data_IF_480915944988
#
_entry.id   IF_480915944988
#
_cell.length_a   1.000
_cell.length_b   1.000
_cell.length_c   1.000
_cell.angle_alpha   90.00
_cell.angle_beta   90.00
_cell.angle_gamma   90.00
#
_symmetry.space_group_name_H-M   'P 1'
#
loop_
_entity.id
_entity.type
_entity.pdbx_description
1 polymer ?
#
# COMPACT_ATOMS: atom_id res chain seq x y z
N UNK A 1 48.41 16.58 -29.53
CA UNK A 1 49.62 15.72 -28.94
C UNK A 1 49.65 14.83 -28.28
N UNK A 2 49.37 13.67 -28.39
CA UNK A 2 49.87 12.06 -28.15
C UNK A 2 48.23 11.21 -27.04
N UNK A 3 47.35 10.98 -27.53
CA UNK A 3 47.50 9.78 -27.96
C UNK A 3 48.42 8.61 -27.03
N UNK A 4 47.55 7.56 -26.13
CA UNK A 4 48.19 6.47 -25.88
C UNK A 4 46.98 5.15 -26.11
N UNK A 5 46.67 4.74 -26.34
CA UNK A 5 46.13 3.23 -26.75
C UNK A 5 47.05 1.99 -25.69
N UNK A 6 46.50 1.48 -24.89
CA UNK A 6 47.09 0.14 -24.82
C UNK A 6 45.72 -1.03 -24.85
N UNK A 7 46.25 -2.05 -25.55
CA UNK A 7 45.53 -3.27 -25.81
C UNK A 7 45.78 -4.19 -25.25
N UNK A 8 44.94 -5.59 -25.18
CA UNK A 8 44.91 -6.96 -24.65
C UNK A 8 45.11 -7.64 -23.40
N UNK A 9 44.67 -8.74 -22.97
CA UNK A 9 44.09 -9.91 -23.71
C UNK A 9 43.34 -10.60 -23.02
N UNK A 10 43.44 -11.46 -23.90
CA UNK A 10 41.73 -12.37 -23.69
C UNK A 10 42.25 -13.66 -23.17
N UNK A 11 41.64 -14.55 -22.57
CA UNK A 11 42.48 -15.60 -21.80
C UNK A 11 41.01 -16.65 -21.89
N UNK A 12 41.10 -17.11 -22.68
CA UNK A 12 40.18 -18.78 -22.67
C UNK A 12 40.63 -19.79 -22.02
N UNK A 13 39.60 -20.67 -21.44
CA UNK A 13 40.19 -21.46 -20.76
C UNK A 13 38.93 -22.84 -20.87
N UNK A 14 38.74 -23.41 -21.95
CA UNK A 14 37.99 -24.50 -22.03
C UNK A 14 38.37 -25.96 -20.84
N UNK A 15 37.78 -26.71 -20.43
CA UNK A 15 37.45 -27.97 -20.47
C UNK A 15 36.56 -28.24 -18.84
N UNK A 16 35.72 -29.76 -18.70
CA UNK A 16 35.32 -30.75 -19.94
C UNK A 16 34.29 -31.50 -19.33
N UNK A 17 33.80 -32.32 -19.59
CA UNK A 17 32.50 -32.99 -19.53
C UNK A 17 32.95 -34.17 -18.58
N UNK A 18 32.28 -34.84 -17.61
CA UNK A 18 32.20 -35.58 -17.46
C UNK A 18 30.66 -36.38 -17.02
N UNK A 19 29.95 -37.20 -17.79
CA UNK A 19 28.64 -37.83 -18.02
C UNK A 19 29.40 -38.85 -16.81
N UNK A 20 28.49 -39.49 -16.30
CA UNK A 20 28.54 -41.13 -15.58
C UNK A 20 26.85 -41.43 -15.19
N UNK A 21 26.32 -42.37 -16.73
CA UNK A 21 25.36 -42.89 -16.14
C UNK A 21 25.28 -44.68 -15.99
N UNK A 22 24.46 -44.76 -15.07
CA UNK A 22 24.05 -46.11 -14.88
C UNK A 22 22.84 -46.62 -13.97
N UNK A 23 22.29 -46.70 -14.84
CA UNK A 23 20.84 -47.92 -15.11
C UNK A 23 21.26 -49.40 -15.28
N UNK A 24 20.47 -49.96 -15.25
CA UNK A 24 18.98 -50.51 -14.00
C UNK A 24 19.13 -51.55 -13.72
N UNK A 25 17.95 -51.87 -12.84
CA UNK A 25 17.71 -53.58 -12.27
C UNK A 25 16.18 -53.47 -11.93
N UNK A 26 15.74 -54.31 -13.02
CA UNK A 26 14.28 -55.00 -12.87
C UNK A 26 13.70 -55.58 -12.12
N UNK A 27 12.79 -55.56 -11.37
CA UNK A 27 11.86 -56.95 -10.82
C UNK A 27 10.57 -56.48 -10.07
N UNK A 28 9.46 -56.79 -11.13
CA UNK A 28 7.88 -56.96 -11.07
C UNK A 28 7.35 -57.11 -9.96
N UNK A 29 6.25 -56.28 -9.58
CA UNK A 29 5.35 -56.66 -8.70
C UNK A 29 3.88 -56.02 -8.95
N UNK A 30 2.76 -57.17 -9.64
CA UNK A 30 2.06 -56.23 -9.85
C UNK A 30 0.40 -55.56 -8.47
N UNK A 31 -0.26 -54.73 -8.55
CA UNK A 31 -1.18 -54.35 -7.59
C UNK A 31 -1.26 -53.27 -8.07
N UNK A 32 -3.00 -53.06 -8.58
CA UNK A 32 -3.86 -52.51 -8.47
C UNK A 32 -4.01 -51.27 -8.05
N UNK A 33 -5.07 -50.36 -9.18
CA UNK A 33 -5.64 -49.32 -9.53
C UNK A 33 -6.12 -48.55 -7.79
N UNK A 34 -5.94 -47.44 -8.03
CA UNK A 34 -7.00 -46.47 -6.54
C UNK A 34 -6.27 -45.05 -7.58
N UNK A 35 -7.64 -44.44 -7.82
CA UNK A 35 -7.47 -43.10 -7.85
C UNK A 35 -8.02 -42.67 -6.71
N UNK A 36 -6.65 -41.23 -6.25
CA UNK A 36 -6.50 -40.18 -5.40
C UNK A 36 -6.98 -39.21 -6.24
N UNK A 37 -8.35 -38.76 -5.80
CA UNK A 37 -8.78 -37.34 -6.22
C UNK A 37 -7.77 -36.08 -5.69
N UNK A 38 -7.58 -35.20 -6.45
CA UNK A 38 -6.56 -34.48 -6.38
C UNK A 38 -7.72 -33.43 -5.11
N UNK A 39 -6.96 -33.35 -4.21
CA UNK A 39 -7.00 -32.30 -3.16
C UNK A 39 -6.39 -30.95 -3.65
N UNK A 40 -7.13 -30.32 -3.98
CA UNK A 40 -6.42 -28.58 -3.63
C UNK A 40 -6.64 -28.13 -2.40
N UNK A 41 -5.35 -28.13 -2.03
CA UNK A 41 -4.70 -27.61 -1.15
C UNK A 41 -5.33 -26.41 -1.01
N UNK A 42 -6.37 -26.13 -0.23
CA UNK A 42 -6.38 -24.59 0.66
C UNK A 42 -5.22 -24.50 1.16
N UNK A 43 -4.67 -23.50 0.76
CA UNK A 43 -3.48 -23.21 2.13
C UNK A 43 -3.58 -22.38 3.33
N UNK A 44 -3.57 -23.14 4.18
CA UNK A 44 -3.74 -22.81 4.98
C UNK A 44 -3.28 -22.51 6.25
N UNK A 45 -3.14 -20.96 6.40
CA UNK A 45 -2.00 -20.17 7.37
C UNK A 45 -2.10 -20.67 9.15
N UNK A 46 -1.28 -21.98 9.12
CA UNK A 46 -1.04 -22.16 9.84
C UNK A 46 -0.01 -23.08 10.59
N UNK A 47 1.19 -22.61 11.75
CA UNK A 47 2.11 -22.81 11.92
C UNK A 47 3.28 -22.83 11.51
N UNK A 48 3.87 -21.57 11.85
CA UNK A 48 5.24 -21.49 11.43
C UNK A 48 5.87 -20.26 10.89
N UNK A 49 4.63 -19.80 9.59
CA UNK A 49 5.34 -19.06 8.44
C UNK A 49 5.29 -17.67 9.20
N UNK A 50 6.42 -16.81 8.26
CA UNK A 50 6.09 -15.63 8.97
C UNK A 50 5.17 -14.90 7.90
N UNK A 51 3.86 -13.82 8.16
CA UNK A 51 3.24 -13.14 7.56
C UNK A 51 3.62 -12.33 6.67
N UNK A 52 3.43 -12.04 6.15
CA UNK A 52 4.17 -10.50 4.85
C UNK A 52 2.86 -10.33 4.54
N UNK A 53 3.55 -8.82 5.32
CA UNK A 53 2.15 -7.82 5.08
C UNK A 53 3.16 -6.12 4.34
N UNK A 54 2.38 -6.00 3.07
CA UNK A 54 2.19 -4.85 1.92
C UNK A 54 2.06 -3.12 3.19
N UNK A 55 3.00 -2.22 3.07
CA UNK A 55 2.88 -1.10 3.52
C UNK A 55 3.40 -0.41 2.61
N UNK A 56 2.85 0.90 3.12
CA UNK A 56 3.68 2.54 2.57
C UNK A 56 4.90 2.75 3.13
N UNK A 57 6.35 2.69 2.81
CA UNK A 57 6.96 3.38 3.83
C UNK A 57 6.92 5.29 3.52
N UNK A 58 6.52 5.75 2.61
CA UNK A 58 6.48 7.20 2.48
C UNK A 58 5.32 8.10 3.13
N UNK A 59 4.82 7.36 3.62
CA UNK A 59 3.89 8.22 4.15
C UNK A 59 3.69 8.58 5.58
N UNK A 60 4.00 9.16 6.65
CA UNK A 60 4.55 9.62 7.85
C UNK A 60 2.81 9.93 8.39
N UNK A 61 2.49 9.22 9.95
CA UNK A 61 1.23 9.09 10.44
C UNK A 61 0.68 7.59 10.20
N UNK A 62 1.07 6.87 9.31
CA UNK A 62 0.35 6.13 8.20
C UNK A 62 1.17 4.58 8.02
N UNK A 63 1.65 4.46 7.02
CA UNK A 63 3.22 3.66 6.82
C UNK A 63 4.27 4.22 6.50
N UNK A 64 5.29 4.09 7.57
CA UNK A 64 6.61 4.94 7.21
C UNK A 64 7.36 4.27 8.05
N UNK A 65 8.58 4.71 6.94
CA UNK A 65 10.20 3.71 7.78
C UNK A 65 11.12 4.65 7.15
N UNK A 66 11.82 4.42 8.27
CA UNK A 66 12.79 5.82 8.13
C UNK A 66 14.09 4.99 7.98
N UNK A 67 14.95 4.32 7.05
CA UNK A 67 16.01 4.01 6.67
C UNK A 67 15.74 1.88 6.99
N UNK A 68 16.74 1.42 8.06
CA UNK A 68 15.86 0.39 8.45
C UNK A 68 15.49 -0.01 10.06
N UNK A 69 14.66 1.10 9.97
CA UNK A 69 13.41 1.22 10.72
C UNK A 69 12.56 0.03 11.06
N UNK A 70 12.00 -0.26 11.77
CA UNK A 70 10.60 -1.35 12.00
C UNK A 70 9.75 -0.06 11.50
N UNK A 71 8.18 -0.18 10.30
CA UNK A 71 7.46 0.65 9.98
C UNK A 71 6.29 1.26 11.41
N UNK A 72 6.27 2.47 11.13
CA UNK A 72 5.39 3.38 12.04
C UNK A 72 3.81 3.74 11.54
N UNK A 73 2.83 3.86 11.94
CA UNK A 73 2.42 4.71 11.39
C UNK A 73 0.56 4.04 12.20
N UNK A 74 -0.48 4.25 11.86
CA UNK A 74 -1.52 4.20 12.10
C UNK A 74 -2.12 2.50 11.43
N UNK A 75 -1.84 2.49 10.14
CA UNK A 75 -2.30 1.18 9.10
C UNK A 75 -0.87 -0.20 9.69
N UNK A 76 0.10 0.46 10.22
CA UNK A 76 0.89 -0.37 10.58
C UNK A 76 0.34 -0.87 12.01
N UNK A 77 -0.09 0.14 12.63
CA UNK A 77 -1.06 -0.70 13.73
C UNK A 77 -1.75 -1.30 14.00
N UNK A 78 -2.99 -0.55 12.90
CA UNK A 78 -3.68 -1.74 12.53
C UNK A 78 -3.57 -3.59 12.24
N UNK A 79 -2.24 -3.37 11.10
CA UNK A 79 -1.93 -4.41 10.90
C UNK A 79 -1.56 -5.44 12.03
N UNK A 80 -0.89 -4.64 12.68
CA UNK A 80 -0.50 -5.58 13.97
C UNK A 80 -1.64 -5.97 15.10
N UNK A 81 -2.67 -5.25 14.76
CA UNK A 81 -3.94 -5.35 15.59
C UNK A 81 -4.31 -6.73 15.18
N UNK A 82 -4.35 -6.65 13.75
CA UNK A 82 -4.75 -7.98 12.97
C UNK A 82 -4.63 -8.92 12.43
N UNK A 83 -2.86 -8.99 12.95
CA UNK A 83 -2.11 -9.91 13.01
C UNK A 83 -2.02 -10.45 13.77
N UNK A 84 -2.00 -10.15 15.26
CA UNK A 84 -1.98 -10.65 16.35
C UNK A 84 -3.35 -11.01 16.93
N UNK A 85 -4.53 -11.13 16.24
CA UNK A 85 -6.00 -11.63 16.30
C UNK A 85 -5.71 -13.09 15.49
N UNK A 86 -5.51 -12.95 14.19
CA UNK A 86 -5.26 -13.82 13.44
C UNK A 86 -3.77 -14.77 14.63
N UNK A 87 -3.22 -15.00 15.10
CA UNK A 87 -2.48 -15.86 15.95
C UNK A 87 -0.91 -15.58 15.54
N UNK A 88 -0.39 -14.29 14.94
CA UNK A 88 0.77 -14.29 14.30
C UNK A 88 1.37 -12.94 15.40
N UNK A 89 2.22 -13.34 15.99
CA UNK A 89 3.19 -11.97 16.76
C UNK A 89 4.01 -10.96 15.57
N UNK A 90 4.28 -9.98 16.52
CA UNK A 90 5.02 -8.95 15.64
C UNK A 90 6.34 -9.40 14.98
N UNK A 91 7.12 -10.42 15.99
CA UNK A 91 8.47 -11.14 14.99
C UNK A 91 8.18 -11.71 14.44
N UNK A 92 7.13 -12.59 13.78
CA UNK A 92 7.18 -13.13 12.59
C UNK A 92 6.20 -12.46 11.56
N UNK A 93 6.40 -11.01 11.82
CA UNK A 93 5.94 -10.15 10.50
C UNK A 93 6.78 -9.65 9.89
N UNK A 94 7.02 -10.14 8.48
CA UNK A 94 7.39 -9.37 7.41
C UNK A 94 6.73 -8.20 6.74
N UNK A 95 7.57 -7.26 7.03
CA UNK A 95 7.04 -5.75 6.24
C UNK A 95 7.58 -5.15 4.91
N UNK A 96 6.54 -5.62 3.62
CA UNK A 96 7.12 -5.45 2.23
C UNK A 96 6.51 -3.92 2.04
N UNK A 97 7.85 -2.84 1.20
CA UNK A 97 7.27 -2.15 0.70
C UNK A 97 6.31 -2.07 -0.64
N UNK A 98 5.29 -1.47 -0.26
CA UNK A 98 4.26 -2.04 -1.13
C UNK A 98 3.18 -0.56 -2.33
N UNK A 99 4.37 0.48 -3.28
CA UNK A 99 4.01 1.30 -3.52
C UNK A 99 2.34 1.10 -4.38
N UNK A 100 1.66 2.33 -4.92
CA UNK A 100 0.23 2.30 -5.11
C UNK A 100 -0.01 1.39 -6.40
N UNK A 101 0.99 1.66 -7.15
CA UNK A 101 0.84 0.79 -8.42
C UNK A 101 1.24 -0.76 -8.40
N UNK A 102 1.87 -1.05 -7.17
CA UNK A 102 2.59 -2.65 -7.41
C UNK A 102 1.06 -3.64 -6.62
N UNK A 103 0.19 -2.69 -5.81
CA UNK A 103 -0.21 -3.45 -4.65
C UNK A 103 -1.11 -4.74 -5.15
N UNK A 104 -2.02 -4.88 -6.03
CA UNK A 104 -3.25 -5.61 -7.16
C UNK A 104 -2.09 -6.67 -7.51
N UNK A 105 -0.65 -6.29 -8.04
CA UNK A 105 0.19 -7.32 -8.48
C UNK A 105 1.36 -8.40 -7.46
N UNK A 106 1.16 -7.35 -6.29
CA UNK A 106 2.08 -8.51 -5.17
C UNK A 106 1.44 -8.95 -4.42
N UNK A 107 0.05 -9.20 -4.39
CA UNK A 107 -1.25 -9.92 -3.97
C UNK A 107 -1.14 -10.81 -5.11
N UNK A 108 -1.51 -10.63 -6.44
CA UNK A 108 -1.42 -11.69 -7.35
C UNK A 108 -0.07 -13.19 -7.23
N UNK A 109 0.73 -12.36 -7.31
CA UNK A 109 2.10 -12.93 -7.40
C UNK A 109 1.82 -13.66 -6.41
N UNK A 110 1.69 -13.39 -5.34
CA UNK A 110 1.93 -13.54 -3.91
C UNK A 110 3.27 -13.52 -3.16
N UNK A 111 3.67 -11.96 -3.33
CA UNK A 111 5.01 -11.45 -2.85
C UNK A 111 4.40 -11.15 -0.97
N UNK A 112 3.08 -10.94 -1.29
CA UNK A 112 2.43 -10.17 0.06
C UNK A 112 1.19 -11.32 0.76
N UNK A 113 0.63 -11.50 1.81
CA UNK A 113 0.08 -11.87 2.07
C UNK A 113 -1.40 -11.11 2.30
N UNK A 114 -1.16 -10.04 2.85
CA UNK A 114 -1.98 -8.35 3.04
C UNK A 114 -1.27 -7.45 2.87
N UNK A 115 -2.20 -6.38 2.52
CA UNK A 115 -1.61 -5.12 2.65
C UNK A 115 -2.83 -3.91 3.98
N UNK A 116 -1.65 -3.27 4.26
CA UNK A 116 -2.43 -1.93 4.52
C UNK A 116 -1.61 -0.98 4.62
N UNK A 117 -2.29 -0.08 3.59
CA UNK A 117 -1.55 0.77 2.93
C UNK A 117 -2.11 1.83 2.03
N UNK A 118 -3.18 2.42 2.76
CA UNK A 118 -4.48 3.53 2.27
C UNK A 118 -4.83 3.06 1.34
N UNK A 119 -5.09 1.73 1.32
CA UNK A 119 -6.02 0.98 -0.04
C UNK A 119 -7.33 1.27 -0.20
N UNK A 120 -7.45 2.41 -1.10
CA UNK A 120 -9.56 2.13 -1.36
C UNK A 120 -10.02 1.52 -1.85
N UNK A 121 -11.10 0.88 -1.77
CA UNK A 121 -11.92 -0.42 -1.67
C UNK A 121 -12.56 0.31 -3.07
N UNK A 122 -12.30 -0.50 -4.37
CA UNK A 122 -12.98 0.04 -5.61
C UNK A 122 -13.63 -1.29 -5.70
N UNK A 123 -14.71 -0.99 -7.28
CA UNK A 123 -14.81 -2.18 -8.12
C UNK A 123 -13.82 -2.50 -8.72
N UNK A 124 -13.27 -1.26 -9.62
CA UNK A 124 -12.15 -1.98 -10.51
C UNK A 124 -11.15 -2.73 -9.73
N UNK A 125 -10.67 -2.86 -8.79
CA UNK A 125 -9.70 -3.59 -7.65
C UNK A 125 -10.09 -4.89 -7.01
N UNK A 126 -11.73 -4.92 -7.15
CA UNK A 126 -12.35 -6.15 -6.51
C UNK A 126 -12.40 -6.90 -7.35
N UNK A 127 -12.04 -6.79 -8.92
CA UNK A 127 -11.87 -7.67 -9.89
C UNK A 127 -11.01 -8.37 -9.99
N UNK A 128 -9.61 -7.65 -9.24
CA UNK A 128 -8.39 -8.76 -9.32
C UNK A 128 -7.81 -9.26 -8.11
N UNK A 129 -8.88 -8.46 -7.18
CA UNK A 129 -7.90 -8.72 -5.14
C UNK A 129 -9.58 -9.00 -4.79
N UNK A 130 -9.25 -9.05 -3.24
CA UNK A 130 -10.34 -9.39 -2.37
C UNK A 130 -9.76 -8.26 -1.26
N UNK A 131 -10.99 -7.88 -0.35
CA UNK A 131 -10.64 -6.37 0.61
C UNK A 131 -11.87 -7.34 1.68
N UNK A 132 -10.90 -7.12 3.10
CA UNK A 132 -11.66 -7.03 4.54
C UNK A 132 -11.49 -5.05 4.66
N UNK A 133 -12.18 -4.80 5.73
CA UNK A 133 -12.56 -3.50 6.03
C UNK A 133 -13.95 -2.92 5.60
N UNK A 134 -13.92 -1.72 5.51
CA UNK A 134 -12.69 -0.90 5.38
C UNK A 134 -12.45 -0.18 7.30
N UNK A 135 -11.05 -0.37 7.42
CA UNK A 135 -10.32 -0.14 8.59
C UNK A 135 -10.14 1.70 9.01
N UNK A 136 -10.44 2.45 7.85
CA UNK A 136 -11.00 3.82 8.05
C UNK A 136 -11.62 4.47 6.62
N UNK A 137 -11.96 5.56 6.93
CA UNK A 137 -12.56 6.42 5.77
C UNK A 137 -11.68 7.80 5.64
N UNK A 138 -11.43 8.08 4.88
CA UNK A 138 -10.72 9.62 4.59
C UNK A 138 -11.42 10.04 3.42
N UNK A 139 -11.07 11.37 2.66
CA UNK A 139 -11.62 11.82 2.02
C UNK A 139 -10.05 12.78 1.23
N UNK A 140 -10.31 12.68 -0.33
CA UNK A 140 -9.39 13.67 -1.03
C UNK A 140 -9.67 15.37 -1.20
N UNK A 141 -7.98 15.37 -0.59
CA UNK A 141 -7.82 16.77 -0.78
C UNK A 141 -6.83 17.01 -1.31
N UNK A 142 -6.18 18.83 -1.08
CA UNK A 142 -5.14 19.07 -1.66
C UNK A 142 -4.31 19.40 -0.79
N UNK A 143 -2.78 19.57 -1.35
CA UNK A 143 -2.05 20.48 -0.26
C UNK A 143 -1.18 21.42 -0.91
N UNK A 144 -0.87 22.44 -0.48
CA UNK A 144 -0.41 23.50 -1.04
C UNK A 144 0.71 24.35 -0.30
N UNK A 145 1.45 25.02 -1.23
CA UNK A 145 2.04 25.84 -0.29
C UNK A 145 1.48 26.63 0.49
N UNK A 146 2.29 26.77 2.05
CA UNK A 146 1.52 27.96 2.82
C UNK A 146 0.98 29.35 2.89
N UNK A 147 1.82 29.74 1.61
CA UNK A 147 1.27 31.51 1.57
C UNK A 147 0.59 31.24 0.19
N UNK A 148 0.31 30.18 -0.55
CA UNK A 148 -1.14 30.11 -1.36
C UNK A 148 -2.32 30.27 -1.09
N UNK A 149 -3.31 30.98 -2.10
CA UNK A 149 -4.78 31.61 -1.77
C UNK A 149 -5.43 31.26 -2.63
N UNK A 150 -4.71 30.83 -4.11
CA UNK A 150 -5.26 30.54 -5.44
C UNK A 150 -6.19 29.26 -5.55
N UNK A 151 -5.63 28.26 -5.24
CA UNK A 151 -6.12 26.86 -4.71
C UNK A 151 -7.27 26.31 -3.44
N UNK A 152 -8.30 26.48 -4.01
CA UNK A 152 -9.24 26.61 -2.68
C UNK A 152 -10.11 25.35 -2.98
N UNK A 153 -9.90 24.15 -3.97
CA UNK A 153 -10.66 23.45 -4.52
C UNK A 153 -10.51 22.67 -5.57
N UNK A 154 -10.58 21.23 -5.87
CA UNK A 154 -10.50 21.23 -7.02
C UNK A 154 -10.82 21.74 -8.49
N UNK A 155 -12.03 22.69 -8.56
CA UNK A 155 -12.17 23.61 -9.61
C UNK A 155 -11.49 24.49 -9.70
N UNK A 156 -10.52 24.97 -8.92
CA UNK A 156 -9.22 25.72 -9.14
C UNK A 156 -8.36 25.32 -9.42
N UNK A 157 -8.07 24.36 -10.27
CA UNK A 157 -7.34 23.40 -10.76
C UNK A 157 -6.57 23.43 -12.17
N UNK A 158 -7.51 24.42 -12.94
CA UNK A 158 -7.69 24.65 -14.00
C UNK A 158 -6.49 25.33 -14.71
N UNK A 159 -5.39 24.88 -15.67
CA UNK A 159 -4.10 25.23 -15.81
C UNK A 159 -3.22 24.96 -15.23
N UNK A 160 -3.11 24.26 -13.87
CA UNK A 160 -2.24 24.13 -12.57
C UNK A 160 -1.67 22.77 -13.04
N UNK A 161 -0.21 22.79 -12.80
CA UNK A 161 0.42 21.51 -12.18
C UNK A 161 0.00 21.08 -11.10
N UNK A 162 -0.41 19.26 -11.24
CA UNK A 162 -0.91 18.69 -10.14
C UNK A 162 -0.04 17.56 -9.73
N UNK A 163 0.31 17.37 -8.85
CA UNK A 163 1.06 16.38 -8.25
C UNK A 163 0.09 15.02 -7.69
N UNK A 164 0.12 14.21 -8.54
CA UNK A 164 -0.54 12.92 -7.32
C UNK A 164 0.54 11.15 -7.81
N UNK A 165 0.31 10.18 -7.16
CA UNK A 165 1.01 8.64 -6.92
C UNK A 165 0.07 7.96 -8.30
N UNK A 166 1.04 7.26 -8.98
CA UNK A 166 0.98 6.74 -10.23
C UNK A 166 -0.16 5.39 -9.42
N UNK A 167 -1.20 5.23 -10.22
CA UNK A 167 -2.25 3.76 -9.08
C UNK A 167 -2.66 4.05 -7.62
N UNK A 168 -2.82 5.20 -7.52
CA UNK A 168 -3.75 5.72 -6.40
C UNK A 168 -5.22 6.21 -7.34
N UNK A 169 -6.02 6.08 -6.32
CA UNK A 169 -7.73 6.38 -7.15
C UNK A 169 -7.73 8.19 -6.88
N UNK A 170 -6.61 8.88 -6.23
CA UNK A 170 -6.59 10.26 -6.62
C UNK A 170 -5.89 10.48 -7.55
N UNK A 171 -4.83 9.52 -8.20
CA UNK A 171 -4.39 10.16 -9.77
C UNK A 171 -5.71 10.11 -10.77
N UNK A 172 -6.64 9.19 -10.41
CA UNK A 172 -6.88 8.46 -11.55
C UNK A 172 -8.52 8.98 -11.54
N UNK A 173 -9.16 9.71 -10.34
CA UNK A 173 -10.11 10.74 -10.11
C UNK A 173 -9.66 12.00 -10.77
N UNK A 174 -8.65 12.79 -10.53
CA UNK A 174 -8.28 13.80 -11.35
C UNK A 174 -8.23 13.26 -12.94
N UNK A 175 -8.04 12.23 -13.24
CA UNK A 175 -8.22 11.93 -14.97
C UNK A 175 -9.04 12.01 -15.40
N UNK A 176 -10.58 11.03 -14.72
CA UNK A 176 -11.80 10.94 -15.01
C UNK A 176 -12.65 12.51 -14.59
N UNK A 177 -12.40 13.26 -13.96
CA UNK A 177 -13.46 13.89 -13.31
C UNK A 177 -12.66 15.56 -14.24
N UNK A 178 -11.22 15.61 -13.93
CA UNK A 178 -10.67 17.41 -13.81
C UNK A 178 -9.77 17.26 -15.03
N UNK A 179 -9.43 16.09 -15.73
CA UNK A 179 -8.36 16.11 -16.72
C UNK A 179 -8.53 17.48 -17.81
N UNK A 180 -9.84 17.52 -18.15
CA UNK A 180 -9.47 18.88 -19.24
C UNK A 180 -8.86 20.17 -19.16
N UNK A 181 -8.54 20.32 -17.87
CA UNK A 181 -7.99 21.69 -17.46
C UNK A 181 -6.81 21.37 -16.42
N UNK A 182 -6.78 20.48 -16.26
CA UNK A 182 -5.48 19.89 -15.10
C UNK A 182 -4.20 19.23 -15.96
N UNK A 183 -3.09 19.39 -15.78
CA UNK A 183 -1.98 19.08 -15.90
C UNK A 183 -1.22 17.81 -15.10
N UNK A 184 -1.62 16.73 -14.39
CA UNK A 184 -1.17 15.38 -13.78
C UNK A 184 0.08 15.05 -14.12
N UNK A 185 0.83 15.66 -13.28
CA UNK A 185 2.55 14.81 -12.79
C UNK A 185 2.10 13.37 -11.72
N UNK A 186 2.55 12.49 -12.19
CA UNK A 186 2.01 11.68 -11.38
C UNK A 186 3.70 10.53 -11.11
N UNK A 187 4.09 10.81 -9.81
CA UNK A 187 5.39 9.91 -9.11
C UNK A 187 5.36 9.03 -8.42
N UNK A 188 6.07 8.13 -8.43
CA UNK A 188 6.45 6.88 -7.81
C UNK A 188 5.38 6.83 -5.95
N UNK A 189 5.80 8.04 -4.95
CA UNK A 189 5.32 8.39 -4.04
C UNK A 189 4.84 9.97 -3.91
N UNK A 190 4.40 9.84 -2.61
CA UNK A 190 3.68 11.19 -1.87
C UNK A 190 5.24 12.13 -1.79
N UNK A 191 6.23 11.83 -1.10
CA UNK A 191 7.40 12.78 -0.55
C UNK A 191 7.83 13.38 -1.57
N UNK A 192 7.94 12.74 -3.28
CA UNK A 192 8.33 13.43 -4.23
C UNK A 192 7.56 14.13 -4.96
N UNK A 193 6.42 14.11 -4.51
CA UNK A 193 5.14 15.03 -4.99
C UNK A 193 5.52 16.24 -4.08
N UNK A 194 5.59 15.90 -2.63
CA UNK A 194 6.33 17.28 -2.19
C UNK A 194 7.49 17.88 -2.67
N UNK A 195 8.46 16.89 -2.90
CA UNK A 195 9.25 17.82 -3.27
C UNK A 195 9.32 18.46 -4.52
N UNK A 196 8.64 18.23 -4.74
CA UNK A 196 7.63 18.78 -6.89
C UNK A 196 7.15 20.07 -5.97
N UNK A 197 6.45 20.30 -5.40
CA UNK A 197 5.28 21.32 -4.56
C UNK A 197 6.67 22.56 -3.96
N UNK A 198 7.59 21.95 -3.19
CA UNK A 198 8.49 23.05 -2.39
C UNK A 198 9.14 23.58 -3.47
N UNK A 199 9.96 23.22 -4.59
CA UNK A 199 11.10 23.53 -5.70
C UNK A 199 10.06 24.39 -6.92
N UNK A 200 8.45 24.37 -6.60
CA UNK A 200 7.52 24.83 -7.52
C UNK A 200 7.21 24.29 -9.39
N UNK A 201 7.72 23.18 -8.87
CA UNK A 201 7.62 22.48 -10.71
C UNK A 201 5.90 21.82 -10.67
N UNK A 202 5.30 21.93 -9.13
CA UNK A 202 3.97 21.58 -9.28
C UNK A 202 3.23 22.91 -8.54
N UNK A 203 1.74 22.95 -8.85
CA UNK A 203 1.22 24.03 -7.63
C UNK A 203 0.61 23.54 -6.35
N UNK A 204 0.03 22.15 -6.67
CA UNK A 204 -0.34 21.23 -5.54
C UNK A 204 -0.15 19.73 -5.48
N UNK A 205 -0.17 18.93 -4.39
CA UNK A 205 -0.41 17.39 -4.00
C UNK A 205 -1.53 17.15 -3.95
N UNK A 206 -2.16 16.13 -4.71
CA UNK A 206 -3.27 15.24 -3.99
C UNK A 206 -3.59 13.93 -3.84
N UNK A 207 -3.98 14.05 -3.10
CA UNK A 207 -4.36 12.67 -2.17
C UNK A 207 -5.32 12.56 -0.76
N UNK A 208 -5.09 11.67 -0.16
CA UNK A 208 -6.41 11.82 0.64
C UNK A 208 -6.22 12.45 2.56
N UNK A 209 -6.44 13.71 2.37
CA UNK A 209 -6.54 14.44 3.97
C UNK A 209 -5.78 14.26 5.18
N UNK A 210 -5.68 13.20 5.54
CA UNK A 210 -4.72 12.04 6.60
C UNK A 210 -3.25 12.31 5.79
N UNK A 211 -3.27 11.85 4.86
CA UNK A 211 -1.98 11.61 4.18
C UNK A 211 -1.25 13.02 3.95
N UNK A 212 -1.99 13.59 3.45
CA UNK A 212 -1.39 15.22 3.23
C UNK A 212 -1.08 15.95 4.54
N UNK A 213 -1.92 15.82 5.84
CA UNK A 213 -1.83 16.44 7.53
C UNK A 213 -0.28 15.38 7.62
N UNK A 214 -0.23 14.51 7.41
CA UNK A 214 1.14 13.62 7.83
C UNK A 214 2.59 14.37 7.25
N UNK A 215 2.37 14.48 5.97
CA UNK A 215 3.15 14.89 4.57
C UNK A 215 3.65 16.64 5.13
N UNK A 216 2.39 17.15 5.51
CA UNK A 216 2.63 18.67 5.66
C UNK A 216 3.08 18.81 7.64
N UNK A 217 3.33 17.87 8.14
CA UNK A 217 3.46 18.02 9.72
C UNK A 217 5.12 17.47 9.64
N UNK A 218 6.02 16.80 9.13
CA UNK A 218 7.45 16.57 9.07
C UNK A 218 8.02 17.42 9.46
N UNK A 219 9.05 17.67 10.17
CA UNK A 219 9.64 18.71 10.73
C UNK A 219 10.68 19.26 9.26
N UNK A 220 10.96 18.03 8.18
CA UNK A 220 11.21 19.40 6.88
C UNK A 220 10.12 20.03 6.21
N UNK A 221 9.10 20.09 6.54
CA UNK A 221 7.92 20.63 6.05
C UNK A 221 7.15 21.18 6.82
N UNK A 222 7.70 21.58 7.85
CA UNK A 222 6.82 22.35 9.06
C UNK A 222 6.79 23.35 8.67
N UNK A 223 5.52 24.18 8.27
CA UNK A 223 4.95 25.81 7.96
C UNK A 223 5.45 26.01 6.76
N UNK A 224 5.51 24.86 5.86
CA UNK A 224 5.85 25.06 3.98
C UNK A 224 4.82 24.96 3.45
N UNK A 225 3.83 23.93 3.96
CA UNK A 225 2.90 23.61 3.23
C UNK A 225 1.35 23.76 4.27
N UNK A 226 0.33 23.69 3.90
CA UNK A 226 -0.97 23.60 4.05
C UNK A 226 -2.08 22.38 3.26
N UNK A 227 -3.16 21.92 4.27
CA UNK A 227 -3.95 21.09 3.28
C UNK A 227 -5.15 22.70 3.15
N UNK A 228 -5.79 21.75 2.17
CA UNK A 228 -7.25 23.04 1.83
C UNK A 228 -8.19 23.12 2.60
N UNK A 229 -8.51 21.63 3.33
CA UNK A 229 -9.49 21.31 4.22
C UNK A 229 -10.81 21.67 3.16
N UNK A 230 -11.23 21.21 2.16
CA UNK A 230 -12.00 20.86 1.30
C UNK A 230 -12.13 19.68 0.78
N UNK A 231 -12.21 18.36 1.33
CA UNK A 231 -12.44 17.11 0.77
C UNK A 231 -13.55 16.94 -0.06
N UNK A 232 -13.09 16.10 -1.86
CA UNK A 232 -14.01 16.10 -2.83
C UNK A 232 -14.51 14.74 -2.60
N UNK A 233 -14.00 13.85 -2.33
CA UNK A 233 -14.22 12.28 -2.35
C UNK A 233 -14.26 11.46 -1.08
N UNK A 234 -14.97 9.97 -0.92
CA UNK A 234 -14.99 9.40 0.13
C UNK A 234 -13.84 8.12 -0.69
N UNK A 235 -13.11 7.80 0.25
CA UNK A 235 -11.83 6.60 0.21
C UNK A 235 -11.65 5.98 1.15
N UNK A 236 -12.69 4.74 1.43
CA UNK A 236 -12.33 3.34 1.94
C UNK A 236 -11.05 2.50 2.04
N UNK A 237 -10.44 2.82 3.11
CA UNK A 237 -8.95 2.15 3.05
C UNK A 237 -9.47 0.76 4.00
N UNK A 238 -9.02 -0.28 2.37
CA UNK A 238 -9.40 -1.60 3.32
C UNK A 238 -8.27 -2.21 3.33
N UNK A 239 -7.98 -3.86 3.89
CA UNK A 239 -6.96 -4.38 4.15
C UNK A 239 -7.31 -5.34 2.55
N UNK A 240 -6.17 -5.28 1.69
CA UNK A 240 -6.02 -6.19 0.44
C UNK A 240 -5.57 -7.77 1.09
N UNK A 241 -6.24 -8.33 0.31
CA UNK A 241 -5.85 -9.58 0.50
C UNK A 241 -5.91 -10.54 -0.86
N UNK A 242 -5.52 -11.60 -1.58
CA UNK A 242 -5.73 -12.40 -1.98
C UNK A 242 -7.12 -12.82 -2.64
N UNK A 243 -7.62 -12.81 -4.19
CA UNK A 243 -8.78 -12.77 -4.71
C UNK A 243 -9.46 -14.49 -4.36
N UNK A 244 -10.30 -14.56 -3.21
CA UNK A 244 -10.78 -15.48 -2.74
C UNK A 244 -10.14 -15.59 -1.77
N UNK A 245 -9.87 -15.55 -1.10
CA UNK A 245 -9.15 -15.47 -0.04
C UNK A 245 -10.23 -15.87 1.66
N UNK A 246 -10.03 -16.68 2.17
CA UNK A 246 -10.72 -17.16 3.62
C UNK A 246 -10.57 -15.97 4.63
N UNK A 247 -9.49 -15.37 4.62
CA UNK A 247 -8.79 -14.54 5.84
C UNK A 247 -10.23 -13.21 5.72
N UNK A 248 -10.84 -13.17 5.15
CA UNK A 248 -11.92 -11.61 5.17
C UNK A 248 -12.39 -11.63 6.42
N UNK A 249 -13.43 -12.52 6.42
CA UNK A 249 -14.09 -12.59 7.83
C UNK A 249 -13.48 -12.12 9.30
N UNK A 250 -12.16 -13.42 9.46
CA UNK A 250 -11.27 -12.82 10.43
C UNK A 250 -10.38 -11.45 10.54
N UNK A 251 -10.29 -10.94 9.48
CA UNK A 251 -9.64 -9.56 9.77
C UNK A 251 -11.22 -8.30 9.87
N UNK A 252 -12.21 -8.42 8.98
CA UNK A 252 -13.36 -7.92 9.88
C UNK A 252 -13.54 -8.13 11.13
N UNK A 253 -14.02 -9.12 11.69
CA UNK A 253 -13.90 -9.73 13.39
C UNK A 253 -13.14 -8.69 14.32
N UNK A 254 -11.64 -8.87 13.58
CA UNK A 254 -10.76 -8.41 13.86
C UNK A 254 -10.58 -6.82 14.07
N UNK A 255 -11.25 -6.27 12.81
CA UNK A 255 -11.15 -4.52 12.47
C UNK A 255 -12.58 -4.10 13.71
N UNK A 256 -13.44 -4.96 13.80
CA UNK A 256 -14.37 -4.62 14.64
C UNK A 256 -14.50 -4.22 16.13
N UNK A 257 -13.55 -5.48 16.64
CA UNK A 257 -12.75 -5.77 18.07
C UNK A 257 -11.88 -4.35 18.18
N UNK A 258 -10.98 -3.88 17.56
CA UNK A 258 -10.16 -2.83 17.47
C UNK A 258 -10.99 -1.67 18.21
N UNK A 259 -12.07 -1.26 16.71
CA UNK A 259 -12.94 -0.25 17.04
C UNK A 259 -13.78 -0.02 18.63
N UNK A 260 -14.40 -1.12 19.16
CA UNK A 260 -15.11 -1.78 19.73
C UNK A 260 -14.12 -1.11 21.50
N UNK A 261 -13.09 -2.00 20.86
CA UNK A 261 -12.05 -1.78 22.17
C UNK A 261 -11.27 -0.37 22.61
N UNK A 262 -11.75 0.41 21.41
CA UNK A 262 -11.09 1.69 21.81
C UNK A 262 -9.65 1.94 21.29
N UNK A 263 -8.98 0.83 21.13
CA UNK A 263 -6.93 0.54 20.26
C UNK A 263 -7.49 1.41 18.91
N UNK A 264 -8.48 1.29 17.95
CA UNK A 264 -8.40 2.09 16.68
C UNK A 264 -8.32 3.44 16.90
N UNK A 265 -8.94 3.98 17.86
CA UNK A 265 -9.58 5.88 17.96
C UNK A 265 -8.19 6.03 18.46
N UNK A 266 -7.84 5.41 20.06
CA UNK A 266 -6.05 5.83 20.23
C UNK A 266 -5.13 5.69 19.31
N UNK A 267 -5.11 4.22 18.33
CA UNK A 267 -3.91 4.18 17.28
C UNK A 267 -3.80 5.75 16.43
N UNK A 268 -4.99 5.81 16.02
CA UNK A 268 -5.25 7.20 15.22
C UNK A 268 -5.01 8.11 15.55
N UNK A 269 -5.35 8.37 16.71
CA UNK A 269 -4.86 9.94 17.45
C UNK A 269 -3.27 10.07 17.96
N UNK A 270 -2.56 8.62 18.27
CA UNK A 270 -1.43 8.83 18.39
C UNK A 270 -0.28 8.81 17.73
N UNK A 271 -0.79 8.60 16.30
CA UNK A 271 -0.22 8.88 14.89
C UNK A 271 -0.73 9.90 13.76
N UNK A 272 -1.34 10.59 14.69
CA UNK A 272 -1.96 12.02 14.06
C UNK A 272 -1.76 13.20 15.26
N UNK A 273 -1.51 12.92 16.52
CA UNK A 273 -0.77 13.78 16.88
C UNK A 273 -0.10 15.07 16.67
N UNK A 274 -0.11 16.08 16.77
CA UNK A 274 1.08 16.74 16.03
C UNK A 274 0.72 17.68 14.57
N UNK A 275 -0.61 16.72 13.68
CA UNK A 275 -0.24 17.03 12.64
C UNK A 275 -1.24 17.79 12.45
N UNK A 276 -2.23 18.57 13.22
CA UNK A 276 -3.55 19.32 13.25
C UNK A 276 -4.77 18.19 12.52
N UNK A 277 -4.63 17.05 12.14
CA UNK A 277 -5.39 16.55 11.48
C UNK A 277 -6.44 16.08 12.61
N UNK A 278 -7.99 16.22 12.04
CA UNK A 278 -9.19 15.61 12.82
C UNK A 278 -9.59 14.84 11.45
N UNK A 279 -10.22 13.44 12.35
CA UNK A 279 -10.96 12.54 11.00
C UNK A 279 -12.66 13.06 11.48
N UNK A 280 -13.22 12.87 10.25
CA UNK A 280 -14.55 12.79 10.49
C UNK A 280 -15.46 11.77 11.25
N UNK A 281 -15.96 11.79 12.14
CA UNK A 281 -16.50 10.79 12.66
C UNK A 281 -17.93 10.31 11.91
N UNK A 282 -18.08 11.21 11.41
CA UNK A 282 -19.76 10.90 10.32
C UNK A 282 -19.41 9.70 9.17
N UNK A 283 -18.07 9.81 8.87
CA UNK A 283 -17.48 8.79 7.44
C UNK A 283 -17.01 7.78 8.40
N UNK A 284 -16.76 7.73 9.69
CA UNK A 284 -15.63 6.57 10.34
C UNK A 284 -17.20 5.50 10.98
N UNK A 285 -18.41 6.18 11.53
CA UNK A 285 -19.05 5.99 11.55
C UNK A 285 -20.76 5.34 11.14
N UNK A 286 -20.60 5.84 9.66
CA UNK A 286 -21.28 6.24 8.97
C UNK A 286 -21.43 4.82 7.97
N UNK A 287 -22.45 4.62 6.85
CA UNK A 287 -22.99 3.57 6.00
C UNK A 287 -21.19 3.72 5.09
N UNK A 288 -20.56 4.61 4.90
CA UNK A 288 -19.28 4.29 4.32
C UNK A 288 -17.95 3.66 5.12
N UNK A 289 -18.31 3.30 6.15
CA UNK A 289 -17.75 2.57 7.37
C UNK A 289 -18.22 1.08 7.94
N UNK A 290 -19.21 1.38 6.82
CA UNK A 290 -19.38 -0.63 6.93
C UNK A 290 -18.49 -1.42 6.70
N UNK A 291 -18.27 -2.02 6.84
CA UNK A 291 -17.44 -3.94 6.25
C UNK A 291 -17.98 -4.51 5.39
N UNK A 292 -17.14 -4.74 4.33
CA UNK A 292 -17.41 -5.14 3.02
C UNK A 292 -17.84 -6.49 3.19
N UNK A 293 -18.81 -7.25 2.11
CA UNK A 293 -19.23 -8.61 2.67
C UNK A 293 -18.04 -9.28 1.83
N UNK A 294 -17.66 -10.50 2.79
CA UNK A 294 -16.21 -11.33 2.34
C UNK A 294 -17.25 -12.50 1.26
N UNK A 295 -16.88 -12.34 -0.03
CA UNK A 295 -17.50 -13.18 -1.01
C UNK A 295 -16.13 -14.15 -1.59
#
# INVERSE_FOLDING_TARGET
>A
MRSKFLSVTAVAAAAALSLSACSPSSSGGSGESSAAAGSSGSAQAGGGDTLRIGIKYDQPGLGFRQGDAQPTGFDTDVARYVADKMGVSEDRITWVQTPSANRENALENGEVDMIFATYSITDARKERVGFAGPYFVAGQDLLVRADDTSITGPESLNGKNLCSVTGSTSAQKIKDQFASGVNLVEQGGYAECVTYLESGQVDAVTTDDIILAGLAATDANQGKFKVVGNTFTTERYGVGIPKGSDTCEEINDAISEMKESGEWEKALQANTEGTGYEYSEELNSGDDAELESCS
#
